data_IF_157681490158
#
_entry.id   IF_157681490158
#
_cell.length_a   1.000
_cell.length_b   1.000
_cell.length_c   1.000
_cell.angle_alpha   90.00
_cell.angle_beta   90.00
_cell.angle_gamma   90.00
#
_symmetry.space_group_name_H-M   'P 1'
#
loop_
_entity.id
_entity.type
_entity.pdbx_description
1 polymer ?
#
# COMPACT_ATOMS: atom_id res chain seq x y z
N UNK A 1 -14.18 -24.06 1.15
CA UNK A 1 -15.11 -22.79 1.61
C UNK A 1 -14.27 -23.18 3.31
N UNK A 2 -14.30 -24.16 3.92
CA UNK A 2 -13.52 -24.21 5.22
C UNK A 2 -12.02 -23.83 5.24
N UNK A 3 -11.21 -24.59 5.08
CA UNK A 3 -9.77 -24.08 4.41
C UNK A 3 -9.32 -22.96 4.05
N UNK A 4 -10.87 -22.04 3.27
CA UNK A 4 -10.24 -20.64 2.78
C UNK A 4 -10.27 -19.96 3.29
N UNK A 5 -11.81 -19.54 4.39
CA UNK A 5 -11.86 -19.14 5.30
C UNK A 5 -11.12 -19.20 6.62
N UNK A 6 -10.89 -20.20 7.07
CA UNK A 6 -9.13 -20.22 8.03
C UNK A 6 -8.34 -19.76 8.07
N UNK A 7 -7.21 -19.78 6.57
CA UNK A 7 -6.36 -19.59 6.21
C UNK A 7 -6.66 -17.77 5.74
N UNK A 8 -7.40 -17.58 5.34
CA UNK A 8 -8.11 -15.85 4.83
C UNK A 8 -8.79 -15.57 6.03
N UNK A 9 -8.82 -15.55 7.13
CA UNK A 9 -9.14 -15.13 7.98
C UNK A 9 -9.54 -13.88 8.56
N UNK A 10 -8.90 -12.50 7.38
CA UNK A 10 -9.27 -11.47 7.29
C UNK A 10 -9.84 -11.24 6.19
N UNK A 11 -10.48 -9.95 6.27
CA UNK A 11 -11.60 -9.69 5.06
C UNK A 11 -11.41 -9.28 4.03
N UNK A 12 -9.80 -8.35 4.26
CA UNK A 12 -8.69 -7.72 3.11
C UNK A 12 -8.16 -9.07 2.15
N UNK A 13 -7.92 -9.95 3.11
CA UNK A 13 -7.26 -11.18 2.07
C UNK A 13 -8.22 -11.83 1.36
N UNK A 14 -9.27 -11.95 2.45
CA UNK A 14 -9.98 -13.04 1.68
C UNK A 14 -10.95 -12.14 0.14
N UNK A 15 -11.43 -11.22 0.12
CA UNK A 15 -11.81 -10.09 -0.64
C UNK A 15 -10.58 -9.81 -1.95
N UNK A 16 -9.69 -9.69 -1.57
CA UNK A 16 -7.96 -9.88 -2.17
C UNK A 16 -7.95 -11.08 -3.37
N UNK A 17 -8.68 -12.10 -2.72
CA UNK A 17 -8.46 -13.32 -3.08
C UNK A 17 -9.58 -13.83 -4.28
N UNK A 18 -10.86 -13.71 -3.90
CA UNK A 18 -11.83 -13.36 -4.28
C UNK A 18 -11.83 -12.63 -5.91
N UNK A 19 -11.15 -11.41 -5.61
CA UNK A 19 -11.12 -10.56 -6.75
C UNK A 19 -9.94 -11.05 -8.05
N UNK A 20 -9.24 -11.53 -7.40
CA UNK A 20 -7.84 -11.94 -8.33
C UNK A 20 -8.67 -13.75 -9.25
N UNK A 21 -9.12 -14.27 -8.27
CA UNK A 21 -9.86 -15.39 -8.86
C UNK A 21 -10.79 -15.34 -9.83
N UNK A 22 -11.35 -14.42 -9.36
CA UNK A 22 -12.78 -13.80 -10.58
C UNK A 22 -11.96 -12.97 -11.90
N UNK A 23 -11.22 -12.28 -11.56
CA UNK A 23 -9.64 -11.69 -12.65
C UNK A 23 -9.88 -12.89 -13.97
N UNK A 24 -8.83 -13.92 -13.29
CA UNK A 24 -8.15 -14.79 -13.58
C UNK A 24 -8.89 -15.43 -14.53
N UNK A 25 -10.27 -16.31 -13.92
CA UNK A 25 -11.02 -17.34 -14.08
C UNK A 25 -10.91 -17.66 -15.38
N UNK A 26 -10.72 -17.50 -16.42
CA UNK A 26 -10.91 -17.73 -17.69
C UNK A 26 -9.15 -18.28 -18.12
N UNK A 27 -8.40 -18.06 -17.81
CA UNK A 27 -6.87 -17.93 -17.40
C UNK A 27 -6.17 -19.11 -16.83
N UNK A 28 -6.72 -19.86 -15.81
CA UNK A 28 -6.96 -20.67 -15.31
C UNK A 28 -6.72 -22.24 -15.17
N UNK A 29 -5.89 -22.93 -15.64
CA UNK A 29 -6.52 -24.29 -15.52
C UNK A 29 -5.81 -25.00 -14.00
N UNK A 30 -6.85 -25.59 -13.53
CA UNK A 30 -5.93 -26.34 -11.84
C UNK A 30 -7.66 -27.59 -12.01
N UNK A 31 -6.84 -28.67 -11.40
CA UNK A 31 -7.34 -29.79 -10.99
C UNK A 31 -8.04 -29.59 -10.12
N UNK A 32 -7.71 -28.44 -8.66
CA UNK A 32 -8.23 -28.34 -7.29
C UNK A 32 -8.19 -26.84 -7.10
N UNK A 33 -9.65 -26.09 -6.34
CA UNK A 33 -9.31 -24.57 -6.22
C UNK A 33 -8.34 -24.74 -4.82
N UNK A 34 -7.79 -25.64 -4.37
CA UNK A 34 -6.78 -25.50 -2.96
C UNK A 34 -5.18 -25.19 -3.88
N UNK A 35 -5.14 -25.57 -4.88
CA UNK A 35 -3.85 -25.01 -5.68
C UNK A 35 -4.32 -23.84 -6.14
N UNK A 36 -5.00 -23.48 -6.87
CA UNK A 36 -5.31 -22.00 -6.61
C UNK A 36 -5.13 -21.04 -5.39
N UNK A 37 -5.49 -21.45 -4.60
CA UNK A 37 -5.19 -20.87 -3.01
C UNK A 37 -4.07 -20.86 -2.21
N UNK A 38 -3.36 -21.95 -2.96
CA UNK A 38 -1.96 -22.15 -2.53
C UNK A 38 -0.61 -21.58 -3.85
N UNK A 39 -1.19 -21.23 -4.67
CA UNK A 39 -0.84 -20.48 -5.75
C UNK A 39 -0.73 -18.75 -5.35
N UNK A 40 -2.21 -18.15 -4.77
CA UNK A 40 -2.45 -17.16 -4.49
C UNK A 40 -1.47 -16.49 -2.97
N UNK A 41 -1.96 -17.56 -2.06
CA UNK A 41 -1.06 -17.40 -0.49
C UNK A 41 0.72 -17.13 -1.51
N UNK A 42 1.12 -18.21 -1.89
CA UNK A 42 2.92 -17.19 -2.52
C UNK A 42 2.95 -16.43 -3.37
N UNK A 43 2.23 -16.00 -4.21
CA UNK A 43 2.37 -15.33 -5.60
C UNK A 43 1.08 -14.57 -5.78
N UNK A 44 0.17 -14.43 -5.02
CA UNK A 44 -1.04 -13.52 -4.99
C UNK A 44 -1.63 -13.45 -6.14
N UNK A 45 -1.42 -14.67 -6.73
CA UNK A 45 -2.44 -15.10 -7.37
C UNK A 45 -2.04 -13.98 -8.99
N UNK A 46 -1.03 -13.39 -8.99
CA UNK A 46 -0.68 -12.52 -10.47
C UNK A 46 -0.23 -13.57 -11.81
N UNK A 47 -0.70 -13.28 -12.46
CA UNK A 47 -0.71 -14.09 -13.78
C UNK A 47 0.43 -13.22 -14.72
N UNK A 48 1.02 -13.31 -15.77
CA UNK A 48 1.75 -12.59 -16.98
C UNK A 48 0.48 -12.56 -18.11
N UNK A 49 0.34 -11.08 -18.26
CA UNK A 49 -0.74 -10.75 -19.41
C UNK A 49 -0.44 -11.86 -20.72
N UNK A 50 1.63 -12.26 -20.66
CA UNK A 50 1.40 -12.47 -21.72
C UNK A 50 1.25 -14.24 -22.29
N UNK A 51 0.11 -14.32 -21.30
CA UNK A 51 0.18 -16.25 -21.44
C UNK A 51 -1.65 -15.95 -21.89
N UNK A 52 -2.12 -16.76 -22.47
CA UNK A 52 -3.62 -17.06 -22.49
C UNK A 52 -4.28 -17.86 -21.63
N UNK A 53 -3.47 -18.87 -21.40
CA UNK A 53 -3.97 -20.15 -20.21
C UNK A 53 -2.51 -20.34 -19.54
N UNK A 54 -2.84 -20.46 -18.25
CA UNK A 54 -1.70 -20.81 -17.36
C UNK A 54 -2.21 -22.44 -16.74
N UNK A 55 -1.58 -23.36 -16.58
CA UNK A 55 -1.93 -24.81 -15.79
C UNK A 55 -1.07 -24.73 -14.67
N UNK A 56 -1.87 -24.88 -13.41
CA UNK A 56 -1.20 -24.61 -12.33
C UNK A 56 -0.87 -26.20 -11.58
N UNK A 57 -0.03 -26.83 -11.09
CA UNK A 57 0.37 -27.66 -10.48
C UNK A 57 0.27 -27.91 -9.12
N UNK A 58 -0.34 -29.12 -8.87
CA UNK A 58 -0.98 -29.37 -7.43
C UNK A 58 -0.09 -28.98 -6.21
N UNK A 59 1.44 -28.94 -6.83
CA UNK A 59 2.65 -28.58 -5.84
C UNK A 59 2.57 -27.26 -4.92
N UNK A 60 1.36 -26.20 -5.70
CA UNK A 60 1.38 -25.14 -4.97
C UNK A 60 0.62 -25.39 -3.65
N UNK A 61 -0.47 -26.34 -3.64
CA UNK A 61 -0.59 -26.60 -2.23
C UNK A 61 -0.15 -26.88 -0.91
N UNK A 62 1.67 -27.24 -0.78
CA UNK A 62 2.17 -27.72 0.01
C UNK A 62 2.55 -26.89 1.37
N UNK A 63 2.53 -25.74 1.51
CA UNK A 63 2.70 -24.71 2.26
C UNK A 63 1.44 -24.74 2.78
N UNK A 64 -0.11 -24.96 2.25
CA UNK A 64 -1.05 -24.66 2.57
C UNK A 64 -1.18 -25.96 3.67
N UNK A 65 -0.86 -26.83 3.18
CA UNK A 65 -0.93 -28.50 3.40
C UNK A 65 -0.39 -28.28 4.88
N UNK A 66 0.71 -28.19 5.16
CA UNK A 66 1.56 -27.83 6.03
C UNK A 66 1.08 -26.75 7.07
N UNK A 67 0.22 -25.81 6.90
CA UNK A 67 -0.44 -24.93 7.53
C UNK A 67 -1.48 -25.23 8.09
N UNK A 68 -2.61 -26.22 7.19
CA UNK A 68 -3.19 -26.23 7.92
C UNK A 68 -3.39 -27.63 8.59
N UNK A 69 -2.08 -28.59 8.54
CA UNK A 69 -1.95 -29.51 9.16
C UNK A 69 -1.53 -28.90 10.46
N UNK A 70 -0.46 -27.91 11.02
CA UNK A 70 -0.39 -27.55 12.12
C UNK A 70 -1.09 -26.16 12.93
N UNK A 71 -2.11 -26.03 12.10
CA UNK A 71 -3.66 -25.40 12.60
C UNK A 71 -4.65 -26.71 12.99
N UNK A 72 -5.01 -27.18 12.64
CA UNK A 72 -6.08 -28.97 12.72
C UNK A 72 -5.48 -29.26 13.45
N UNK A 73 -4.49 -30.48 13.13
CA UNK A 73 -3.65 -31.20 13.95
C UNK A 73 -2.60 -30.83 14.76
N UNK A 74 -1.74 -30.11 15.48
CA UNK A 74 -0.98 -29.45 16.04
C UNK A 74 0.11 -29.79 16.06
N UNK A 75 0.49 -30.31 14.74
CA UNK A 75 1.79 -30.97 14.25
C UNK A 75 2.75 -30.19 14.37
N UNK A 76 4.03 -29.96 14.49
CA UNK A 76 4.86 -29.08 14.22
C UNK A 76 5.07 -28.40 12.66
N UNK A 77 4.95 -27.28 12.08
CA UNK A 77 5.06 -26.63 11.28
C UNK A 77 4.54 -25.10 10.91
N UNK A 78 4.90 -24.36 9.86
CA UNK A 78 4.46 -23.25 9.65
C UNK A 78 2.98 -22.74 9.80
N UNK A 79 2.40 -22.15 10.73
CA UNK A 79 0.87 -22.11 10.84
C UNK A 79 0.40 -21.01 9.73
N UNK A 80 1.29 -19.86 9.21
CA UNK A 80 0.91 -18.71 8.39
C UNK A 80 1.72 -19.07 7.66
N UNK A 81 0.74 -19.44 6.22
CA UNK A 81 1.78 -19.81 4.69
C UNK A 81 2.75 -18.10 4.49
N UNK A 82 3.91 -18.18 4.24
CA UNK A 82 4.52 -17.58 3.81
C UNK A 82 4.35 -16.75 2.29
N UNK A 83 3.99 -15.49 2.06
CA UNK A 83 3.90 -15.09 0.72
C UNK A 83 2.65 -13.96 1.48
N UNK A 84 1.54 -13.89 0.46
CA UNK A 84 0.55 -12.46 1.08
C UNK A 84 0.54 -12.12 1.91
N UNK A 85 0.20 -13.72 2.95
CA UNK A 85 0.00 -13.24 4.13
C UNK A 85 0.95 -12.34 5.10
N UNK A 86 2.04 -12.54 4.86
CA UNK A 86 3.22 -12.41 5.78
C UNK A 86 4.02 -10.63 5.10
N UNK A 87 3.89 -10.72 3.66
CA UNK A 87 4.46 -9.99 2.79
C UNK A 87 4.76 -8.65 3.63
N UNK A 88 3.91 -7.78 4.24
CA UNK A 88 3.97 -6.50 4.76
C UNK A 88 3.85 -6.47 6.59
N UNK A 89 4.50 -7.54 7.00
CA UNK A 89 4.31 -7.58 8.30
C UNK A 89 5.57 -6.86 9.05
N UNK A 90 5.74 -6.14 9.71
CA UNK A 90 6.40 -4.77 10.11
C UNK A 90 6.24 -3.70 8.98
N UNK A 91 5.59 -3.41 8.28
CA UNK A 91 5.83 -2.41 7.08
C UNK A 91 5.04 -1.57 7.44
N UNK A 92 4.88 0.07 7.16
CA UNK A 92 4.27 0.80 7.22
C UNK A 92 2.73 0.56 6.33
N UNK A 93 2.58 0.07 5.15
CA UNK A 93 1.52 -0.66 4.21
C UNK A 93 0.69 -1.65 5.54
N UNK A 94 1.67 -2.57 6.02
CA UNK A 94 1.12 -3.63 7.01
C UNK A 94 0.26 -3.26 8.49
N UNK A 95 0.62 -1.73 8.77
CA UNK A 95 0.15 -1.08 9.89
C UNK A 95 -1.39 -0.41 9.36
N UNK A 96 -1.08 0.00 8.42
CA UNK A 96 -2.30 0.46 7.27
C UNK A 96 -3.16 -0.59 7.75
N UNK A 97 -3.01 -1.29 6.53
CA UNK A 97 -3.89 -2.85 6.45
C UNK A 97 -4.31 -3.24 7.66
N UNK A 98 -3.41 -3.51 9.04
CA UNK A 98 -4.03 -3.84 10.29
C UNK A 98 -5.00 -2.83 10.79
N UNK A 99 -4.35 -1.45 10.37
CA UNK A 99 -5.85 -0.14 11.17
C UNK A 99 -7.04 -0.38 10.33
N UNK A 100 -7.16 -0.98 8.64
CA UNK A 100 -8.97 -0.84 8.01
C UNK A 100 -9.43 -1.76 8.36
N UNK A 101 -8.45 -2.74 9.21
CA UNK A 101 -9.06 -4.36 9.17
C UNK A 101 -9.41 -4.46 10.38
N UNK A 102 -8.57 -3.34 11.33
CA UNK A 102 -9.32 -3.21 12.75
C UNK A 102 -10.55 -2.63 13.23
N UNK A 103 -10.34 -1.66 12.32
CA UNK A 103 -11.40 -0.27 12.18
C UNK A 103 -12.53 -0.49 11.38
N UNK A 104 -12.82 -1.24 10.36
CA UNK A 104 -13.64 -1.69 9.57
C UNK A 104 -14.08 -0.34 8.76
N UNK A 105 -13.23 0.04 8.25
CA UNK A 105 -13.93 1.93 7.33
C UNK A 105 -13.99 1.51 5.93
N UNK A 106 -15.09 1.40 5.13
CA UNK A 106 -15.68 0.98 4.16
C UNK A 106 -14.71 1.76 2.98
N UNK A 107 -14.13 3.07 2.99
CA UNK A 107 -13.81 3.83 2.31
C UNK A 107 -12.10 3.31 2.13
N UNK A 108 -11.64 3.00 3.26
CA UNK A 108 -10.28 2.21 3.09
C UNK A 108 -10.35 0.90 2.46
N UNK A 109 -11.75 -0.08 1.91
CA UNK A 109 -11.27 -1.10 1.61
C UNK A 109 -10.63 -1.42 0.04
N UNK A 110 -11.40 -0.54 -0.55
CA UNK A 110 -10.78 0.07 -1.91
C UNK A 110 -8.93 -0.06 -1.37
N UNK A 111 -8.35 1.03 -0.48
CA UNK A 111 -7.23 0.93 -1.00
C UNK A 111 -6.22 0.22 -0.18
N UNK A 112 -6.69 -0.52 0.82
CA UNK A 112 -6.05 -1.93 1.29
C UNK A 112 -5.84 -3.18 0.31
N UNK A 113 -7.56 -3.21 -0.53
CA UNK A 113 -7.08 -4.32 -2.00
C UNK A 113 -5.74 -3.54 -2.86
N UNK A 114 -5.79 -2.11 -3.27
CA UNK A 114 -5.58 -1.82 -3.83
C UNK A 114 -3.33 -1.71 -3.60
N UNK A 115 -3.07 -1.86 -2.28
CA UNK A 115 -1.95 -2.21 -1.74
C UNK A 115 -1.50 -3.46 -1.59
N UNK A 116 -2.61 -4.57 -1.45
CA UNK A 116 -2.65 -5.91 -1.40
C UNK A 116 -1.70 -6.27 -2.87
N UNK A 117 -2.60 -5.88 -4.09
CA UNK A 117 -1.76 -5.61 -5.06
C UNK A 117 -0.81 -5.08 -5.87
N UNK A 118 0.01 -4.48 -5.24
CA UNK A 118 1.06 -3.61 -5.29
C UNK A 118 2.21 -4.85 -6.27
N UNK A 119 3.13 -4.65 -6.41
CA UNK A 119 4.00 -5.02 -7.22
C UNK A 119 5.23 -4.78 -6.23
N UNK A 120 6.20 -6.27 -5.74
CA UNK A 120 7.19 -6.14 -4.79
C UNK A 120 8.44 -4.84 -4.90
N UNK A 121 8.43 -4.67 -5.83
CA UNK A 121 9.43 -3.39 -5.97
C UNK A 121 8.80 -1.88 -5.21
N UNK A 122 7.42 -1.72 -6.05
CA UNK A 122 6.71 -0.70 -5.62
C UNK A 122 6.01 -0.60 -4.36
N UNK A 123 5.82 -1.99 -3.84
CA UNK A 123 5.37 -2.00 -2.56
C UNK A 123 6.21 -1.25 -1.50
N UNK A 124 7.80 -1.52 -2.04
CA UNK A 124 8.99 -1.30 -0.71
C UNK A 124 9.28 0.27 -0.85
N UNK A 125 9.21 0.37 -2.15
CA UNK A 125 9.27 2.42 -2.12
C UNK A 125 8.27 2.99 -1.95
N UNK A 126 6.83 2.24 -1.74
CA UNK A 126 5.96 3.38 -1.01
C UNK A 126 5.83 3.11 0.71
N UNK A 127 6.44 1.98 1.15
CA UNK A 127 6.91 1.87 2.37
C UNK A 127 7.84 2.78 3.05
N UNK A 128 8.68 2.28 1.97
CA UNK A 128 9.97 3.79 2.72
C UNK A 128 9.52 5.12 2.43
N UNK A 129 8.48 5.89 1.32
CA UNK A 129 8.00 6.86 0.69
C UNK A 129 7.44 7.21 2.20
N UNK A 130 6.10 6.19 2.89
CA UNK A 130 5.41 6.37 4.25
C UNK A 130 6.30 7.02 5.46
N UNK A 131 7.06 5.98 5.49
CA UNK A 131 8.39 6.07 6.73
C UNK A 131 8.94 7.31 6.52
N UNK A 132 9.41 7.87 5.19
CA UNK A 132 10.16 9.44 5.60
C UNK A 132 9.28 10.21 5.78
N UNK A 133 7.89 10.16 5.01
CA UNK A 133 7.15 11.22 4.75
C UNK A 133 6.63 11.47 6.93
N UNK A 134 6.67 10.54 7.77
CA UNK A 134 6.24 10.48 8.68
C UNK A 134 7.06 10.58 9.49
N UNK A 135 8.26 10.23 9.84
CA UNK A 135 9.61 10.94 10.19
C UNK A 135 9.53 12.69 10.17
N UNK A 136 9.92 12.88 8.95
CA UNK A 136 10.03 14.12 8.44
C UNK A 136 9.19 15.22 9.14
N UNK A 137 8.25 15.02 8.89
CA UNK A 137 6.69 15.20 9.61
C UNK A 137 7.42 15.57 11.28
N UNK A 138 7.78 14.91 11.85
CA UNK A 138 7.86 15.09 13.22
C UNK A 138 9.07 15.45 13.81
N UNK A 139 10.53 15.71 12.80
CA UNK A 139 11.49 16.33 12.61
C UNK A 139 11.44 17.34 12.46
N UNK A 140 11.07 17.99 11.27
CA UNK A 140 10.80 19.29 11.03
C UNK A 140 9.60 20.47 11.63
N UNK A 141 8.16 19.21 11.76
CA UNK A 141 7.26 20.20 12.28
C UNK A 141 6.59 20.44 11.00
N UNK A 142 6.83 20.01 9.87
CA UNK A 142 6.24 21.08 8.15
C UNK A 142 4.99 19.47 8.32
N UNK A 143 4.64 20.03 7.27
CA UNK A 143 3.69 18.92 6.13
C UNK A 143 4.17 18.41 5.74
N UNK A 144 3.88 16.96 5.39
CA UNK A 144 4.47 15.88 4.14
C UNK A 144 3.79 15.50 3.40
N UNK A 145 4.06 15.30 2.48
CA UNK A 145 2.76 14.77 1.22
C UNK A 145 3.16 13.62 -0.12
N UNK A 146 2.60 12.65 -0.30
CA UNK A 146 3.01 12.23 -1.56
C UNK A 146 1.68 11.63 -2.06
N UNK A 147 1.79 11.62 -3.64
CA UNK A 147 0.45 11.10 -4.54
C UNK A 147 1.27 10.25 -5.08
N UNK A 148 0.87 8.98 -5.30
CA UNK A 148 1.20 7.85 -6.15
C UNK A 148 -0.07 7.16 -7.42
N UNK A 149 -0.22 7.48 -8.31
CA UNK A 149 -0.86 6.69 -9.51
C UNK A 149 -0.76 5.65 -9.80
N UNK A 150 -2.38 4.73 -10.61
CA UNK A 150 -1.84 3.51 -10.52
C UNK A 150 -2.67 3.53 -12.04
N UNK A 151 -2.12 3.09 -12.66
CA UNK A 151 -2.61 3.16 -14.22
C UNK A 151 -3.13 1.84 -14.31
N UNK A 152 -2.88 0.64 -13.71
CA UNK A 152 -3.77 -0.73 -14.31
C UNK A 152 -5.37 -0.72 -13.99
N UNK A 153 -5.90 0.33 -12.99
CA UNK A 153 -6.94 0.09 -12.44
C UNK A 153 -7.87 1.72 -12.66
N UNK A 154 -6.88 2.84 -13.23
CA UNK A 154 -7.62 3.91 -13.30
C UNK A 154 -7.28 4.06 -12.03
N UNK A 155 -6.80 4.20 -10.93
CA UNK A 155 -6.92 4.98 -9.51
C UNK A 155 -5.25 5.26 -9.02
N UNK A 156 -5.34 5.51 -7.54
CA UNK A 156 -4.34 5.81 -7.09
C UNK A 156 -4.61 6.56 -5.51
N UNK A 157 -3.88 6.91 -5.16
CA UNK A 157 -4.13 7.56 -3.82
C UNK A 157 -2.92 8.71 -3.53
N UNK A 158 -3.20 9.80 -2.38
CA UNK A 158 -2.42 10.67 -1.85
C UNK A 158 -2.40 10.57 -0.31
N UNK A 159 -1.10 10.45 0.32
CA UNK A 159 -0.97 10.46 1.82
C UNK A 159 -0.69 11.92 2.32
N UNK A 160 -1.38 12.42 3.00
CA UNK A 160 -0.71 13.90 4.14
C UNK A 160 -0.52 13.25 4.88
N UNK A 161 0.69 13.87 6.06
CA UNK A 161 1.33 14.04 7.39
C UNK A 161 1.34 14.97 8.18
N UNK A 162 0.41 15.08 8.68
CA UNK A 162 -0.23 16.66 9.46
C UNK A 162 -0.35 16.56 10.85
N UNK A 163 -0.10 17.78 11.41
CA UNK A 163 -0.38 18.03 12.98
C UNK A 163 -1.33 18.92 13.13
N UNK A 164 -2.45 19.58 11.49
CA UNK A 164 -3.14 20.05 11.45
C UNK A 164 -4.47 20.02 11.93
N UNK A 165 -5.40 21.08 12.71
CA UNK A 165 -6.62 20.45 12.93
C UNK A 165 -7.44 19.29 11.62
N UNK A 166 -7.94 18.63 12.43
CA UNK A 166 -8.63 17.16 11.42
C UNK A 166 -9.51 18.42 10.40
N UNK A 167 -10.65 19.33 10.45
CA UNK A 167 -11.13 19.96 9.54
C UNK A 167 -10.48 20.33 8.38
N UNK A 168 -9.29 21.14 9.01
CA UNK A 168 -8.82 22.07 7.64
C UNK A 168 -7.41 20.72 6.82
N UNK A 169 -6.90 19.87 7.84
CA UNK A 169 -6.23 18.41 7.40
C UNK A 169 -7.25 18.19 6.16
N UNK A 170 -8.72 17.56 5.79
CA UNK A 170 -9.57 16.83 5.56
C UNK A 170 -9.81 17.72 4.14
N UNK A 171 -10.44 18.80 4.49
CA UNK A 171 -10.61 19.84 3.78
C UNK A 171 -9.03 19.55 2.28
N UNK A 172 -8.21 20.17 3.11
CA UNK A 172 -6.66 20.55 2.38
C UNK A 172 -6.26 19.11 1.44
N UNK A 173 -6.56 17.71 1.76
CA UNK A 173 -6.60 16.49 1.51
C UNK A 173 -8.03 16.01 0.16
N UNK A 174 -8.57 16.45 0.69
CA UNK A 174 -10.07 16.37 -0.47
C UNK A 174 -9.57 16.90 -1.43
N UNK A 175 -9.36 18.46 -1.15
CA UNK A 175 -8.60 19.42 -2.92
C UNK A 175 -7.43 18.48 -3.19
N UNK A 176 -6.91 18.21 -2.58
CA UNK A 176 -5.54 17.36 -3.43
C UNK A 176 -5.85 16.12 -4.01
N UNK A 177 -6.75 15.52 -3.44
CA UNK A 177 -7.14 14.17 -3.96
C UNK A 177 -8.21 14.32 -5.35
N UNK A 178 -8.52 15.45 -5.61
CA UNK A 178 -9.27 16.02 -6.67
C UNK A 178 -9.19 16.74 -7.64
N UNK A 179 -7.85 17.04 -7.61
CA UNK A 179 -6.90 17.80 -8.20
C UNK A 179 -5.58 16.80 -8.82
N UNK A 180 -5.27 15.82 -8.03
CA UNK A 180 -4.50 14.38 -8.43
C UNK A 180 -5.40 13.60 -9.20
N UNK A 181 -6.65 13.27 -8.64
CA UNK A 181 -7.76 12.68 -9.53
C UNK A 181 -7.99 12.68 -11.08
N UNK A 182 -7.74 14.73 -11.12
CA UNK A 182 -8.31 14.68 -12.26
C UNK A 182 -6.62 14.78 -13.27
N UNK A 183 -5.96 15.27 -12.96
CA UNK A 183 -4.65 15.43 -13.58
C UNK A 183 -3.89 13.43 -13.90
N UNK A 184 -4.27 12.84 -13.27
CA UNK A 184 -4.08 11.66 -13.87
C UNK A 184 -5.07 10.60 -14.43
N UNK A 185 -6.01 11.50 -14.64
CA UNK A 185 -7.34 11.00 -15.39
C UNK A 185 -8.07 9.45 -15.00
N UNK A 186 -7.77 9.75 -13.27
CA UNK A 186 -8.48 8.46 -12.85
C UNK A 186 -10.12 8.32 -12.23
N UNK A 187 -10.40 7.10 -12.25
CA UNK A 187 -11.65 6.94 -12.27
C UNK A 187 -11.94 7.14 -10.22
N UNK A 188 -11.35 6.51 -9.47
CA UNK A 188 -10.87 6.26 -7.98
C UNK A 188 -9.58 6.88 -7.07
N UNK A 189 -9.81 7.79 -6.48
CA UNK A 189 -8.75 8.62 -5.84
C UNK A 189 -8.75 7.99 -4.36
N UNK A 190 -7.52 7.75 -3.43
CA UNK A 190 -7.75 7.34 -2.16
C UNK A 190 -7.05 8.76 -1.34
N UNK A 191 -7.56 9.04 0.32
CA UNK A 191 -6.88 10.03 0.83
C UNK A 191 -6.80 9.25 1.63
N UNK A 192 -5.19 9.37 2.60
CA UNK A 192 -4.94 9.45 4.14
C UNK A 192 -4.26 10.51 4.48
N UNK A 193 -5.05 10.73 5.80
CA UNK A 193 -3.97 11.66 6.59
C UNK A 193 -3.56 10.33 7.73
N UNK A 194 -2.48 11.00 7.91
CA UNK A 194 -1.35 10.29 8.86
C UNK A 194 -1.12 11.05 10.14
N UNK A 195 -0.83 10.61 11.15
CA UNK A 195 -0.29 11.59 12.47
C UNK A 195 1.39 11.63 12.41
N UNK A 196 1.81 12.36 12.38
CA UNK A 196 3.37 12.77 12.46
C UNK A 196 3.92 11.69 13.22
N UNK A 197 5.09 10.98 13.00
CA UNK A 197 5.49 10.26 13.86
C UNK A 197 5.29 8.68 14.28
N UNK A 198 4.02 8.69 14.51
CA UNK A 198 3.17 7.33 14.58
C UNK A 198 2.93 6.99 13.25
N UNK A 199 2.74 7.77 12.55
CA UNK A 199 1.98 7.40 11.17
C UNK A 199 0.39 7.05 11.57
N UNK A 200 -0.15 6.91 12.30
CA UNK A 200 -2.15 6.44 13.00
C UNK A 200 -2.71 6.92 11.96
N UNK A 201 -4.02 6.11 11.53
CA UNK A 201 -4.87 7.29 10.67
C UNK A 201 -5.40 8.05 11.33
N UNK A 202 -5.55 9.44 10.75
CA UNK A 202 -6.56 10.53 11.94
C UNK A 202 -7.83 10.94 10.23
N UNK A 203 -7.62 10.18 9.06
CA UNK A 203 -8.64 10.14 8.40
C UNK A 203 -8.60 10.32 6.88
N UNK A 204 -9.46 9.79 6.47
CA UNK A 204 -9.14 8.90 4.91
C UNK A 204 -10.63 9.31 4.22
N UNK A 205 -10.61 9.65 3.18
CA UNK A 205 -11.56 9.95 1.92
C UNK A 205 -11.58 9.17 0.67
N UNK A 206 -12.36 8.46 0.29
CA UNK A 206 -12.38 7.70 -1.37
C UNK A 206 -13.32 9.15 -2.09
N UNK A 207 -12.44 9.02 -3.04
CA UNK A 207 -13.30 9.70 -4.36
C UNK A 207 -13.41 9.05 -5.67
N UNK A 208 -14.89 8.33 -6.11
CA UNK A 208 -15.52 6.98 -6.61
C UNK A 208 -15.97 7.69 -7.94
N UNK A 209 -15.43 8.23 -9.20
CA UNK A 209 -16.30 8.82 -10.18
C UNK A 209 -16.16 9.05 -11.09
N UNK A 210 -16.70 8.74 -12.47
CA UNK A 210 -16.04 8.18 -13.77
C UNK A 210 -15.48 9.65 -14.06
N UNK A 211 -14.10 9.69 -14.72
CA UNK A 211 -13.31 10.79 -15.10
C UNK A 211 -14.44 11.84 -16.27
N UNK A 212 -14.21 12.87 -16.26
CA UNK A 212 -14.73 13.69 -17.10
C UNK A 212 -13.94 15.15 -17.28
N UNK A 213 -14.30 15.79 -18.23
CA UNK A 213 -13.58 16.87 -18.23
C UNK A 213 -14.06 17.79 -17.43
N UNK A 214 -13.86 19.32 -16.54
CA UNK A 214 -14.36 19.58 -15.83
C UNK A 214 -13.65 20.92 -15.62
N UNK A 215 -14.16 22.31 -16.15
CA UNK A 215 -13.42 23.59 -16.25
C UNK A 215 -12.81 24.38 -14.87
N UNK A 216 -13.51 23.62 -13.87
CA UNK A 216 -13.45 24.27 -12.47
C UNK A 216 -12.00 23.35 -11.99
N UNK A 217 -11.93 22.53 -12.43
CA UNK A 217 -10.70 21.30 -12.17
C UNK A 217 -9.93 21.92 -12.80
N UNK A 218 -9.64 22.35 -13.95
CA UNK A 218 -8.62 22.62 -15.22
C UNK A 218 -8.64 23.76 -14.36
N UNK A 219 -8.73 24.82 -14.14
CA UNK A 219 -8.85 26.11 -13.32
C UNK A 219 -8.01 25.64 -11.72
N UNK A 220 -8.32 24.85 -11.27
CA UNK A 220 -7.31 24.51 -10.28
C UNK A 220 -6.57 23.87 -10.04
N UNK A 221 -6.19 22.92 -11.33
CA UNK A 221 -4.94 22.44 -11.45
C UNK A 221 -3.54 23.24 -11.69
N UNK A 222 -4.30 24.42 -12.81
CA UNK A 222 -3.85 25.43 -13.69
C UNK A 222 -2.94 26.36 -12.47
N UNK A 223 -4.22 26.67 -11.14
CA UNK A 223 -3.35 27.44 -9.88
C UNK A 223 -2.40 26.19 -9.02
N UNK A 224 -2.71 24.91 -8.90
CA UNK A 224 -2.18 24.15 -8.06
C UNK A 224 -0.35 24.16 -8.21
N UNK A 225 0.19 23.94 -6.99
CA UNK A 225 1.45 24.45 -7.20
C UNK A 225 2.06 22.98 -7.70
N UNK A 226 2.73 23.25 -8.71
CA UNK A 226 3.28 21.70 -9.47
C UNK A 226 4.67 21.15 -8.63
N UNK A 227 4.40 20.35 -7.94
CA UNK A 227 4.61 19.15 -7.05
C UNK A 227 4.85 18.46 -8.43
N UNK A 228 6.20 18.06 -8.98
CA UNK A 228 5.70 16.97 -10.32
C UNK A 228 5.46 15.34 -9.41
N UNK A 229 4.41 14.40 -9.54
CA UNK A 229 4.53 13.17 -9.12
C UNK A 229 5.65 12.76 -9.61
N UNK A 230 6.69 12.35 -8.39
CA UNK A 230 8.10 12.22 -8.94
C UNK A 230 7.64 10.33 -8.89
N UNK A 231 8.85 9.62 -9.91
CA UNK A 231 8.92 8.47 -10.20
C UNK A 231 8.74 7.29 -8.98
N UNK A 232 7.72 6.32 -8.87
CA UNK A 232 7.80 5.80 -7.60
C UNK A 232 9.38 5.13 -7.23
N UNK A 233 10.00 4.66 -8.20
CA UNK A 233 11.69 4.52 -7.53
C UNK A 233 12.46 5.44 -6.35
N UNK A 234 12.08 6.79 -6.90
CA UNK A 234 12.53 8.24 -6.41
C UNK A 234 11.71 8.14 -4.78
N UNK A 235 10.68 8.02 -4.95
CA UNK A 235 9.52 8.03 -3.11
C UNK A 235 11.20 6.82 -2.42
N UNK A 236 11.78 6.30 -2.77
CA UNK A 236 12.83 5.56 -1.62
C UNK A 236 14.12 6.01 -2.02
N UNK A 237 14.39 7.12 -2.94
CA UNK A 237 15.31 7.98 -2.93
C UNK A 237 14.81 9.62 -2.40
N UNK A 238 15.66 9.58 -0.78
CA UNK A 238 15.46 10.73 -0.13
C UNK A 238 15.96 11.73 -1.23
N UNK A 239 15.76 13.07 -1.06
CA UNK A 239 15.80 14.09 -1.80
C UNK A 239 17.71 13.99 -2.20
N UNK A 240 18.21 13.73 -3.34
CA UNK A 240 19.98 13.55 -3.07
C UNK A 240 20.18 14.15 -1.95
N UNK A 241 20.71 12.63 -0.83
CA UNK A 241 21.06 12.85 0.33
C UNK A 241 22.16 13.63 0.09
N UNK A 242 22.45 14.96 0.62
CA UNK A 242 23.74 15.96 0.64
C UNK A 242 24.74 14.96 1.59
N UNK A 243 25.86 14.30 1.21
CA UNK A 243 26.79 13.50 1.69
C UNK A 243 26.89 14.63 3.02
N UNK A 244 26.42 14.03 4.25
CA UNK A 244 26.48 14.81 5.57
C UNK A 244 27.80 14.51 5.71
N UNK A 245 28.77 15.70 6.09
CA UNK A 245 30.04 15.57 6.08
C UNK A 245 30.19 14.56 7.46
N UNK A 246 31.25 13.99 7.79
CA UNK A 246 31.16 13.22 9.25
C UNK A 246 31.39 14.39 9.96
N UNK A 247 31.66 15.42 10.50
CA UNK A 247 32.02 16.47 11.48
C UNK A 247 31.10 17.21 11.14
N UNK A 248 29.55 17.22 10.21
CA UNK A 248 28.46 18.25 10.14
C UNK A 248 27.37 17.72 11.66
N UNK A 249 26.32 18.59 11.66
CA UNK A 249 25.51 18.13 13.02
C UNK A 249 24.62 17.12 12.30
N UNK A 250 24.44 15.98 13.48
CA UNK A 250 23.91 14.86 12.73
C UNK A 250 22.28 15.08 12.43
N UNK A 251 22.03 14.60 11.43
CA UNK A 251 20.44 14.69 10.66
C UNK A 251 19.57 14.17 11.27
N UNK A 252 19.53 13.28 12.29
CA UNK A 252 18.60 12.93 13.67
C UNK A 252 18.49 13.78 14.32
N UNK A 253 18.51 15.21 14.59
CA UNK A 253 18.58 16.17 15.42
C UNK A 253 18.85 15.77 17.29
N UNK A 254 19.98 15.00 17.46
CA UNK A 254 20.73 14.83 18.13
C UNK A 254 21.45 15.88 18.49
N UNK A 255 21.97 17.15 17.60
CA UNK A 255 22.65 18.16 17.92
C UNK A 255 24.77 17.27 18.08
N UNK A 256 24.79 16.12 18.15
CA UNK A 256 26.05 15.62 17.97
C UNK A 256 26.50 15.85 16.27
N UNK A 257 27.93 15.75 15.94
CA UNK A 257 28.62 15.63 14.86
C UNK A 257 28.05 14.34 14.41
N UNK A 258 27.90 13.85 12.86
CA UNK A 258 27.08 12.81 12.60
C UNK A 258 28.39 11.46 12.86
N UNK A 259 29.77 11.63 12.96
CA UNK A 259 30.62 10.67 13.07
C UNK A 259 30.45 10.17 14.92
N UNK A 260 29.42 10.55 15.63
CA UNK A 260 29.63 10.59 17.01
C UNK A 260 28.26 10.19 17.83
N UNK A 261 26.83 9.85 16.26
CA UNK A 261 25.87 9.48 16.51
C UNK A 261 25.03 8.50 15.62
N UNK A 262 24.50 8.77 14.42
CA UNK A 262 24.47 7.74 13.46
C UNK A 262 25.78 6.99 12.79
N UNK A 263 26.76 7.77 12.52
CA UNK A 263 27.72 6.71 11.84
C UNK A 263 28.32 5.87 12.77
N UNK A 264 28.22 5.30 13.93
CA UNK A 264 28.58 4.32 14.45
C UNK A 264 27.92 2.97 15.30
#
# INVERSE_FOLDING_TARGET
MDVLTEILDKPLHLLNYLALRAKFDKQLLVSQELTTLGYHLKHNLWLEDRYDMVNLGDDFTSSLDIAMSARRLGVPGERTPKGILTRFDGTPIGGLISEFEARAIPELVGLGMLFLQLESDTAKHINRGIDRLVRSAADDGQQHDMSVPSDADKSGFTIHVSSLPEEVARERLSTHCRIRKYDTKSNVWYGLLLAPGTGDIRGALTIEEKWKADANLEKALAAWPKKPMVPIKMLSQGALRRKVGRNEPCPCGSGKKYKRCCLD
#
